data_IF_632486082131
#
_entry.id   IF_632486082131
#
_cell.length_a   1.000
_cell.length_b   1.000
_cell.length_c   1.000
_cell.angle_alpha   90.00
_cell.angle_beta   90.00
_cell.angle_gamma   90.00
#
_symmetry.space_group_name_H-M   'P 1'
#
loop_
_entity.id
_entity.type
_entity.pdbx_description
1 polymer ?
#
# COMPACT_ATOMS: atom_id res chain seq x y z
N UNK A 1 13.22 -18.04 5.45
CA UNK A 1 11.39 -17.67 4.80
C UNK A 1 10.74 -18.01 5.78
N UNK A 2 10.92 -18.67 6.85
CA UNK A 2 9.35 -19.81 7.99
C UNK A 2 9.00 -18.51 8.51
N UNK A 3 8.98 -17.61 8.67
CA UNK A 3 7.94 -16.98 9.06
C UNK A 3 7.17 -16.24 7.86
N UNK A 4 7.75 -16.24 6.68
CA UNK A 4 6.22 -15.44 6.07
C UNK A 4 5.53 -16.96 5.62
N UNK A 5 5.99 -18.34 5.42
CA UNK A 5 5.52 -19.23 5.51
C UNK A 5 4.05 -19.31 6.58
N UNK A 6 4.50 -19.33 8.16
CA UNK A 6 3.56 -19.09 9.26
C UNK A 6 2.59 -17.48 9.16
N UNK A 7 2.75 -16.40 8.09
CA UNK A 7 2.28 -15.55 8.16
C UNK A 7 1.38 -16.16 6.91
N UNK A 8 1.17 -16.59 6.22
CA UNK A 8 0.49 -16.96 4.58
C UNK A 8 -0.41 -18.02 5.26
N UNK A 9 0.20 -19.13 5.95
CA UNK A 9 -1.09 -20.80 6.60
C UNK A 9 -2.02 -19.66 7.45
N UNK A 10 -1.74 -18.24 8.24
CA UNK A 10 -2.52 -17.65 9.17
C UNK A 10 -3.18 -16.43 8.59
N UNK A 11 -3.17 -16.03 7.41
CA UNK A 11 -3.23 -15.31 6.67
C UNK A 11 -3.25 -13.63 7.69
N UNK A 12 -1.93 -13.64 7.86
CA UNK A 12 -1.19 -12.55 8.29
C UNK A 12 -0.61 -11.56 6.98
N UNK A 13 -0.75 -10.41 7.44
CA UNK A 13 -0.35 -9.35 6.16
C UNK A 13 1.02 -9.20 6.46
N UNK A 14 1.84 -9.47 5.62
CA UNK A 14 3.00 -9.20 6.01
C UNK A 14 3.56 -7.54 5.07
N UNK A 15 4.48 -6.97 6.44
CA UNK A 15 5.14 -5.56 5.74
C UNK A 15 6.13 -5.81 5.78
N UNK A 16 7.22 -5.00 4.55
CA UNK A 16 7.77 -4.85 4.43
C UNK A 16 8.64 -3.45 4.26
N UNK A 17 9.43 -2.78 4.30
CA UNK A 17 10.17 -1.61 4.52
C UNK A 17 11.75 -2.00 4.09
N UNK A 18 11.67 -1.33 2.37
CA UNK A 18 13.10 -1.55 1.85
C UNK A 18 13.88 -0.05 2.84
N UNK A 19 15.46 -0.43 2.53
CA UNK A 19 16.55 -0.47 3.11
C UNK A 19 17.23 0.63 2.83
N UNK A 20 17.69 0.92 1.65
CA UNK A 20 18.50 1.67 1.14
C UNK A 20 18.32 1.42 -0.91
N UNK A 21 18.40 2.20 -1.23
CA UNK A 21 18.26 2.32 -2.90
C UNK A 21 19.22 1.61 -3.31
N UNK A 22 20.51 1.58 -2.94
CA UNK A 22 21.36 0.44 -3.18
C UNK A 22 21.02 -0.85 -3.51
N UNK A 23 20.76 -1.88 -2.92
CA UNK A 23 20.54 -2.52 -2.68
C UNK A 23 19.31 -3.51 -3.33
N UNK A 24 18.47 -1.97 -3.74
CA UNK A 24 17.01 -2.63 -4.80
C UNK A 24 17.73 -2.13 -5.91
N UNK A 25 18.45 -1.65 -6.24
CA UNK A 25 19.29 -1.03 -7.36
C UNK A 25 19.81 -2.35 -7.54
N UNK A 26 20.48 -3.05 -7.08
CA UNK A 26 21.77 -3.87 -7.82
C UNK A 26 20.39 -5.30 -8.74
N UNK A 27 19.29 -5.82 -7.70
CA UNK A 27 18.42 -6.13 -8.41
C UNK A 27 16.72 -6.19 -8.46
N UNK A 28 16.39 -4.89 -9.61
CA UNK A 28 14.90 -4.74 -8.72
C UNK A 28 14.12 -5.70 -9.37
N UNK A 29 13.85 -6.45 -10.52
CA UNK A 29 13.23 -7.70 -10.67
C UNK A 29 13.22 -8.58 -9.88
N UNK A 30 14.24 -8.80 -8.99
CA UNK A 30 14.05 -10.08 -7.66
C UNK A 30 13.36 -9.72 -6.60
N UNK A 31 13.68 -8.01 -6.59
CA UNK A 31 12.86 -7.52 -5.28
C UNK A 31 11.23 -7.26 -5.66
N UNK A 32 10.66 -7.06 -6.87
CA UNK A 32 9.88 -6.79 -7.35
C UNK A 32 8.91 -8.50 -7.52
N UNK A 33 9.43 -9.80 -7.54
CA UNK A 33 8.91 -10.82 -7.72
C UNK A 33 8.95 -11.09 -6.43
N UNK A 34 9.74 -11.04 -5.56
CA UNK A 34 9.29 -11.14 -4.06
C UNK A 34 8.69 -10.59 -3.07
N UNK A 35 8.21 -9.00 -3.94
CA UNK A 35 6.90 -8.30 -3.34
C UNK A 35 6.06 -8.93 -3.90
N UNK A 36 5.59 -9.31 -4.97
CA UNK A 36 4.38 -10.06 -5.62
C UNK A 36 4.02 -11.33 -4.85
N UNK A 37 4.76 -12.03 -4.14
CA UNK A 37 5.01 -13.51 -3.27
C UNK A 37 4.62 -13.45 -2.19
N UNK A 38 5.07 -12.40 -1.61
CA UNK A 38 5.32 -12.70 -0.22
C UNK A 38 4.61 -10.89 0.74
N UNK A 39 4.60 -10.14 -0.07
CA UNK A 39 4.50 -8.92 0.82
C UNK A 39 2.90 -8.55 0.36
N UNK A 40 2.24 -8.05 1.25
CA UNK A 40 0.47 -7.29 1.63
C UNK A 40 0.76 -6.09 1.42
N UNK A 41 2.27 -5.42 2.53
CA UNK A 41 2.57 -4.19 2.81
C UNK A 41 3.55 -3.53 2.51
N UNK A 42 4.27 -2.00 1.63
CA UNK A 42 5.70 -1.81 1.24
C UNK A 42 5.34 -0.82 2.06
N UNK A 43 6.56 -0.73 2.26
CA UNK A 43 7.34 1.06 2.75
C UNK A 43 8.10 1.26 2.36
N UNK A 44 8.48 2.28 1.83
CA UNK A 44 9.84 2.90 1.05
C UNK A 44 10.06 4.67 1.10
N UNK A 45 11.20 4.87 0.70
CA UNK A 45 10.90 6.48 0.44
C UNK A 45 11.09 6.79 -1.24
N UNK A 46 11.19 7.74 -1.25
CA UNK A 46 11.08 8.36 -2.82
C UNK A 46 12.44 7.99 -3.71
N UNK A 47 13.73 7.80 -3.52
CA UNK A 47 14.74 7.06 -4.13
C UNK A 47 14.54 5.73 -4.29
N UNK A 48 14.34 4.84 -3.22
CA UNK A 48 13.75 3.58 -3.12
C UNK A 48 12.60 2.88 -4.11
N UNK A 49 11.60 3.94 -4.27
CA UNK A 49 10.34 4.06 -4.78
C UNK A 49 11.02 4.06 -6.56
N UNK A 50 11.78 5.09 -6.96
CA UNK A 50 12.58 5.46 -8.23
C UNK A 50 13.13 4.19 -8.34
N UNK A 51 14.30 3.64 -7.79
CA UNK A 51 15.06 2.40 -7.78
C UNK A 51 14.30 0.87 -8.41
N UNK A 52 13.14 0.86 -7.61
CA UNK A 52 12.42 -0.51 -7.97
C UNK A 52 11.59 -0.39 -9.17
N UNK A 53 10.95 1.00 -9.41
CA UNK A 53 9.53 1.03 -9.96
C UNK A 53 10.10 1.70 -11.51
N UNK A 54 11.84 2.46 -11.66
CA UNK A 54 12.26 3.57 -12.34
C UNK A 54 11.31 4.84 -12.35
N UNK A 55 10.28 5.02 -11.63
CA UNK A 55 9.32 6.68 -11.62
C UNK A 55 10.01 7.38 -10.53
N UNK A 56 10.83 8.43 -10.62
CA UNK A 56 11.10 9.37 -9.80
C UNK A 56 10.29 10.50 -9.02
N UNK A 57 8.64 10.43 -9.78
CA UNK A 57 7.45 10.76 -9.31
C UNK A 57 6.95 9.88 -7.77
N UNK A 58 7.05 10.18 -6.77
CA UNK A 58 6.62 9.51 -5.58
C UNK A 58 5.07 8.67 -5.68
N UNK A 59 4.10 9.13 -6.26
CA UNK A 59 2.95 8.64 -6.73
C UNK A 59 3.00 7.76 -8.06
N UNK A 60 3.51 7.99 -8.79
CA UNK A 60 4.04 7.35 -9.81
C UNK A 60 4.06 5.94 -9.50
N UNK A 61 5.54 5.75 -8.75
CA UNK A 61 6.35 4.32 -7.97
C UNK A 61 5.15 3.89 -7.00
N UNK A 62 4.36 4.77 -6.06
CA UNK A 62 3.30 4.20 -5.64
C UNK A 62 2.16 3.14 -6.40
N UNK A 63 2.20 4.13 -7.43
CA UNK A 63 0.67 3.66 -7.92
C UNK A 63 1.35 2.16 -8.90
N UNK A 64 2.51 2.32 -9.38
CA UNK A 64 3.34 0.82 -9.80
C UNK A 64 3.74 -0.20 -8.95
N UNK A 65 4.29 -0.01 -7.52
CA UNK A 65 3.73 -0.53 -6.78
C UNK A 65 2.86 -1.79 -5.80
N UNK A 66 2.10 -1.05 -6.41
CA UNK A 66 0.57 -1.67 -5.76
C UNK A 66 -0.21 -2.89 -7.38
N UNK A 67 0.80 -2.87 -8.28
CA UNK A 67 0.77 -3.94 -9.38
C UNK A 67 1.47 -5.14 -8.25
N UNK A 68 2.12 -4.81 -7.43
CA UNK A 68 2.49 -6.37 -6.60
C UNK A 68 2.09 -6.13 -4.95
N UNK A 69 1.98 -5.41 -4.70
CA UNK A 69 1.39 -5.31 -3.23
C UNK A 69 -0.01 -4.59 -2.57
N UNK A 70 -0.98 -4.61 -1.53
CA UNK A 70 -2.19 -4.29 -1.51
C UNK A 70 -2.11 -2.94 -1.05
N UNK A 71 -1.05 -2.42 -0.15
CA UNK A 71 -1.03 -1.11 0.15
C UNK A 71 0.32 -0.89 -0.02
N UNK A 72 0.89 0.59 -0.20
CA UNK A 72 2.13 1.11 -0.37
C UNK A 72 2.20 2.54 0.41
N UNK A 73 3.11 2.47 1.18
CA UNK A 73 3.25 3.97 1.89
C UNK A 73 4.90 4.68 1.41
N UNK A 74 4.53 5.70 0.36
CA UNK A 74 6.05 6.23 0.04
C UNK A 74 6.35 7.55 0.49
N UNK A 75 7.22 7.82 1.96
CA UNK A 75 7.55 9.05 2.37
C UNK A 75 8.37 9.62 0.87
N UNK A 76 8.30 11.03 1.17
CA UNK A 76 8.59 11.81 0.35
C UNK A 76 9.50 13.15 0.83
N UNK A 77 10.50 12.98 2.09
CA UNK A 77 11.00 13.87 2.66
C UNK A 77 9.72 15.67 2.64
N UNK A 78 10.08 16.38 2.16
CA UNK A 78 9.80 17.53 2.49
C UNK A 78 8.64 18.04 1.86
N UNK A 79 8.05 16.79 0.81
CA UNK A 79 6.62 16.92 0.41
C UNK A 79 5.69 15.96 0.84
N UNK A 80 6.41 15.14 1.99
CA UNK A 80 5.06 14.76 2.98
C UNK A 80 5.40 13.07 2.68
N UNK A 81 4.55 12.61 2.77
CA UNK A 81 3.81 11.26 2.52
C UNK A 81 2.74 10.77 1.78
N UNK A 82 3.06 10.03 0.63
CA UNK A 82 1.77 9.17 -0.09
C UNK A 82 1.48 7.85 0.71
N UNK A 83 0.20 7.55 0.31
CA UNK A 83 -0.41 6.17 0.35
C UNK A 83 -0.71 5.62 -0.84
N UNK A 84 -0.88 4.55 -1.06
CA UNK A 84 -1.60 4.15 -2.73
C UNK A 84 -2.09 2.34 -1.43
N UNK A 85 -3.52 2.17 -2.16
CA UNK A 85 -4.33 1.51 -1.55
C UNK A 85 -5.07 0.75 -2.37
N UNK A 86 -6.21 -0.14 -2.31
CA UNK A 86 -7.31 -0.68 -2.88
C UNK A 86 -8.43 -0.40 -1.60
N UNK A 87 -9.61 -0.13 -2.34
CA UNK A 87 -10.83 -0.15 -2.25
C UNK A 87 -12.15 -0.55 -2.89
N UNK A 88 -12.90 -1.45 -2.45
CA UNK A 88 -14.28 -1.21 -2.92
C UNK A 88 -14.79 -0.34 -3.65
N UNK A 89 -15.49 -0.59 -4.53
CA UNK A 89 -15.98 0.90 -5.52
C UNK A 89 -17.33 1.50 -4.80
N UNK A 90 -17.96 0.01 -4.00
CA UNK A 90 -19.18 0.70 -2.94
C UNK A 90 -19.25 1.04 -1.76
N UNK A 91 -18.27 1.51 -1.83
CA UNK A 91 -17.34 1.79 -0.41
C UNK A 91 -16.71 2.73 0.01
N UNK A 92 -16.38 3.42 -1.51
CA UNK A 92 -15.76 4.82 -1.83
C UNK A 92 -15.80 5.57 -1.36
N UNK A 93 -15.38 5.99 -0.22
CA UNK A 93 -15.96 7.69 0.05
C UNK A 93 -14.90 8.36 -0.36
N UNK A 94 -15.93 9.81 -0.72
CA UNK A 94 -15.32 10.88 -1.49
C UNK A 94 -14.62 11.84 -0.36
N UNK A 95 -13.59 12.47 -0.75
CA UNK A 95 -12.76 13.36 -0.19
C UNK A 95 -13.85 14.57 0.37
N UNK A 96 -13.17 15.29 1.77
CA UNK A 96 -13.92 16.54 1.98
C UNK A 96 -12.96 17.35 1.66
N UNK A 97 -11.88 17.32 1.05
CA UNK A 97 -10.46 18.22 0.69
C UNK A 97 -10.42 18.78 -1.00
N UNK A 98 -9.61 20.08 -1.07
CA UNK A 98 -9.85 20.02 -2.49
C UNK A 98 -8.87 18.80 -2.96
N UNK A 99 -9.48 18.77 -4.74
CA UNK A 99 -8.45 17.66 -5.27
C UNK A 99 -7.53 17.81 -5.68
N UNK A 100 -6.01 17.69 -5.16
CA UNK A 100 -4.73 18.06 -5.79
C UNK A 100 -5.08 17.35 -6.98
N UNK A 101 -3.88 18.75 -7.51
CA UNK A 101 -3.36 18.58 -8.96
C UNK A 101 -2.20 17.34 -8.83
N UNK A 102 -2.64 16.14 -10.25
CA UNK A 102 -1.66 15.27 -10.39
C UNK A 102 -1.57 14.54 -11.39
N UNK A 103 -0.62 13.57 -12.01
CA UNK A 103 -0.58 13.23 -13.26
C UNK A 103 -1.32 12.28 -13.56
N UNK A 104 -2.37 11.52 -12.75
CA UNK A 104 -3.61 10.87 -13.02
C UNK A 104 -4.57 11.46 -12.48
N UNK A 105 -5.50 12.00 -13.71
CA UNK A 105 -6.45 13.11 -13.82
C UNK A 105 -7.66 12.13 -13.60
N UNK A 106 -7.76 10.59 -13.47
CA UNK A 106 -9.07 9.56 -13.50
C UNK A 106 -9.43 9.42 -12.04
N UNK A 107 -8.21 9.08 -11.01
CA UNK A 107 -8.31 8.35 -10.25
C UNK A 107 -7.74 8.67 -8.54
N UNK A 108 -8.15 10.47 -8.37
CA UNK A 108 -7.34 11.33 -7.52
C UNK A 108 -8.98 11.82 -6.54
N UNK A 109 -9.59 10.86 -5.85
CA UNK A 109 -10.55 11.78 -4.46
C UNK A 109 -9.13 11.98 -3.76
N UNK A 110 -8.22 12.37 -3.74
CA UNK A 110 -7.47 13.18 -2.97
C UNK A 110 -7.55 13.92 -1.80
N UNK A 111 -6.97 12.97 -0.34
CA UNK A 111 -7.35 13.96 0.98
C UNK A 111 -6.44 14.77 1.08
N UNK A 112 -6.19 16.07 1.36
CA UNK A 112 -5.80 17.17 1.78
C UNK A 112 -4.77 16.64 2.79
N UNK A 113 -5.42 15.91 4.01
CA UNK A 113 -4.60 15.63 5.39
C UNK A 113 -3.98 14.27 4.99
N UNK A 114 -3.42 13.73 3.69
CA UNK A 114 -2.76 12.23 3.37
C UNK A 114 -2.85 12.62 2.10
N UNK A 115 -1.75 12.52 1.14
CA UNK A 115 -1.51 13.13 -0.34
C UNK A 115 -1.66 11.10 -0.45
N UNK A 116 -3.19 10.38 -1.11
CA UNK A 116 -3.47 8.92 -0.85
C UNK A 116 -3.73 8.66 -2.34
N UNK A 117 -3.29 8.17 -2.86
CA UNK A 117 -3.43 7.53 -4.20
C UNK A 117 -4.87 6.19 -4.36
N UNK A 118 -5.62 6.33 -4.18
CA UNK A 118 -6.95 4.75 -4.04
C UNK A 118 -7.01 4.55 -5.26
N UNK A 119 -6.50 2.89 -6.15
CA UNK A 119 -6.86 2.00 -7.04
C UNK A 119 -8.02 1.35 -6.64
N UNK A 120 -8.78 1.46 -7.79
CA UNK A 120 -10.53 0.78 -7.55
C UNK A 120 -9.36 -0.89 -7.72
N UNK A 121 -9.32 -1.87 -7.21
CA UNK A 121 -9.52 -2.74 -7.20
C UNK A 121 -11.16 -3.73 -7.06
N UNK A 122 -11.37 -4.80 -8.48
CA UNK A 122 -12.31 -5.49 -7.89
C UNK A 122 -11.65 -6.60 -7.61
N UNK A 123 -11.64 -6.16 -6.14
CA UNK A 123 -11.14 -7.44 -5.43
C UNK A 123 -11.86 -9.00 -5.74
N UNK A 124 -11.08 -9.79 -6.34
CA UNK A 124 -12.22 -11.12 -6.01
C UNK A 124 -13.02 -11.09 -5.13
N UNK A 125 -13.98 -11.19 -4.77
CA UNK A 125 -15.30 -11.49 -3.46
C UNK A 125 -14.14 -12.73 -3.11
N UNK A 126 -13.21 -13.00 -2.12
CA UNK A 126 -13.26 -13.93 -1.21
C UNK A 126 -14.33 -13.57 0.26
N UNK A 127 -15.15 -13.96 0.42
CA UNK A 127 -16.25 -14.18 1.37
C UNK A 127 -14.82 -14.29 2.45
N UNK A 128 -15.24 -12.93 3.52
CA UNK A 128 -14.21 -13.19 4.80
C UNK A 128 -15.91 -13.48 5.51
N UNK A 129 -16.51 -14.58 5.74
CA UNK A 129 -17.44 -14.22 6.96
C UNK A 129 -16.99 -13.94 8.34
N UNK A 130 -16.79 -12.61 8.80
CA UNK A 130 -16.14 -12.04 10.00
C UNK A 130 -17.70 -12.63 10.98
N UNK A 131 -17.31 -13.98 11.35
CA UNK A 131 -18.82 -13.89 12.38
C UNK A 131 -17.63 -14.37 13.57
N UNK A 132 -17.45 -13.59 14.59
CA UNK A 132 -16.77 -13.55 16.17
C UNK A 132 -17.29 -12.36 16.22
N UNK A 133 -18.03 -12.77 18.06
CA UNK A 133 -18.60 -11.48 18.67
C UNK A 133 -17.87 -11.04 19.57
N UNK A 134 -18.47 -9.43 19.36
CA UNK A 134 -17.34 -8.46 20.35
C UNK A 134 -17.56 -8.62 21.33
N UNK A 135 -16.38 -9.47 22.58
CA UNK A 135 -16.72 -9.53 23.83
C UNK A 135 -16.85 -7.97 24.76
N UNK A 136 -17.99 -7.44 24.65
CA UNK A 136 -18.17 -6.70 25.77
C UNK A 136 -17.45 -7.00 27.12
N UNK A 137 -16.26 -6.25 27.40
CA UNK A 137 -15.68 -6.13 29.09
C UNK A 137 -16.38 -5.44 30.01
N UNK A 138 -16.68 -5.97 31.21
CA UNK A 138 -17.94 -4.50 31.84
C UNK A 138 -16.35 -4.23 32.62
N UNK A 139 -17.23 -3.11 32.97
CA UNK A 139 -16.60 -2.03 33.81
C UNK A 139 -16.84 -2.60 34.92
N UNK A 140 -15.27 -2.40 35.72
CA UNK A 140 -16.01 -2.46 37.37
C UNK A 140 -16.10 -1.35 38.02
N UNK A 141 -16.79 -1.60 38.82
CA UNK A 141 -17.54 -0.11 39.78
C UNK A 141 -16.48 0.29 40.52
#
# INVERSE_FOLDING_TARGET
MKAIEYAKKHDVPVVLTLGTKYVIADNPAWWQEFLQEHVSILAMNEEEGEALTGFADPLSAANKALDWVDLVLCTAGPAGLYMAGFTEEEAKRKTQHPLLPGRSRSLTSLNSAARCVTRIALIRCAYIPISLPIWAAPRRS
#
